data_IF_647424796412
#
_entry.id   IF_647424796412
#
_cell.length_a   1.000
_cell.length_b   1.000
_cell.length_c   1.000
_cell.angle_alpha   90.00
_cell.angle_beta   90.00
_cell.angle_gamma   90.00
#
_symmetry.space_group_name_H-M   'P 1'
#
loop_
_entity.id
_entity.type
_entity.pdbx_description
1 polymer ?
#
# COMPACT_ATOMS: atom_id res chain seq x y z
N UNK A 1 16.96 -26.67 3.86
CA UNK A 1 15.32 -26.12 4.73
C UNK A 1 15.13 -25.31 3.41
N UNK A 2 14.14 -25.73 2.20
CA UNK A 2 13.63 -25.47 1.01
C UNK A 2 13.31 -24.04 1.22
N UNK A 3 14.57 -23.06 0.28
CA UNK A 3 13.78 -21.54 -0.33
C UNK A 3 13.59 -21.84 -1.20
N UNK A 4 11.81 -21.73 -1.26
CA UNK A 4 11.07 -21.15 -2.17
C UNK A 4 11.09 -20.10 -3.20
N UNK A 5 11.66 -20.31 -4.38
CA UNK A 5 11.90 -19.57 -5.47
C UNK A 5 10.83 -18.92 -5.59
N UNK A 6 9.57 -18.06 -5.32
CA UNK A 6 8.43 -17.62 -5.43
C UNK A 6 8.80 -16.83 -6.93
N UNK A 7 10.06 -16.85 -8.14
CA UNK A 7 10.09 -16.26 -8.73
C UNK A 7 9.13 -17.03 -10.01
N UNK A 8 8.59 -15.86 -9.81
CA UNK A 8 7.59 -15.56 -11.57
C UNK A 8 8.08 -14.34 -12.38
N UNK A 9 8.22 -14.15 -13.43
CA UNK A 9 8.66 -13.69 -14.21
C UNK A 9 7.28 -12.55 -14.83
N UNK A 10 5.99 -13.17 -14.75
CA UNK A 10 4.82 -12.38 -14.82
C UNK A 10 3.70 -12.21 -14.19
N UNK A 11 3.17 -11.24 -14.14
CA UNK A 11 1.97 -11.18 -13.42
C UNK A 11 0.77 -10.34 -14.33
N UNK A 12 -0.48 -10.96 -14.29
CA UNK A 12 -1.65 -10.14 -14.98
C UNK A 12 -2.47 -9.54 -14.08
N UNK A 13 -2.46 -8.21 -14.16
CA UNK A 13 -3.73 -7.62 -13.09
C UNK A 13 -5.13 -7.31 -13.80
N UNK A 14 -5.97 -8.22 -13.48
CA UNK A 14 -7.62 -7.85 -14.25
C UNK A 14 -7.81 -6.53 -12.91
N UNK A 15 -7.82 -5.23 -13.85
CA UNK A 15 -8.39 -4.29 -13.61
C UNK A 15 -9.81 -3.60 -14.28
N UNK A 16 -10.51 -3.21 -13.32
CA UNK A 16 -12.03 -3.17 -13.48
C UNK A 16 -12.49 -1.60 -12.58
N UNK A 17 -13.26 -1.35 -12.42
CA UNK A 17 -13.32 -0.10 -11.55
C UNK A 17 -12.98 0.39 -9.98
N UNK A 18 -12.28 -0.67 -10.00
CA UNK A 18 -11.36 -0.76 -9.17
C UNK A 18 -10.20 -0.12 -8.98
N UNK A 19 -9.57 -0.38 -10.26
CA UNK A 19 -8.59 0.22 -10.11
C UNK A 19 -8.02 1.95 -9.73
N UNK A 20 -9.69 2.77 -10.09
CA UNK A 20 -9.45 4.15 -9.79
C UNK A 20 -9.95 4.42 -8.53
N UNK A 21 -9.99 3.39 -7.27
CA UNK A 21 -10.42 3.61 -6.06
C UNK A 21 -8.84 4.48 -5.00
N UNK A 22 -9.34 5.65 -4.61
CA UNK A 22 -8.10 5.61 -3.86
C UNK A 22 -8.51 5.05 -2.32
N UNK A 23 -7.24 4.12 -2.08
CA UNK A 23 -6.84 3.61 -0.66
C UNK A 23 -5.56 4.47 -0.13
N UNK A 24 -5.94 4.58 0.48
CA UNK A 24 -4.73 5.79 1.55
C UNK A 24 -4.07 6.55 1.00
N UNK A 25 -5.32 6.96 -0.23
CA UNK A 25 -4.24 8.63 -0.74
C UNK A 25 -3.57 8.12 -2.04
N UNK A 26 -3.66 6.75 -2.99
CA UNK A 26 -2.88 6.26 -3.65
C UNK A 26 -4.66 5.51 -4.69
N UNK A 27 -4.28 5.28 -5.81
CA UNK A 27 -4.97 4.41 -6.86
C UNK A 27 -4.79 3.39 -6.58
N UNK A 28 -5.59 2.23 -6.56
CA UNK A 28 -5.74 0.96 -6.31
C UNK A 28 -4.50 0.26 -7.23
N UNK A 29 -4.48 0.64 -8.14
CA UNK A 29 -3.73 0.18 -9.47
C UNK A 29 -2.43 0.57 -9.39
N UNK A 30 -2.06 2.19 -9.11
CA UNK A 30 -0.41 2.39 -8.76
C UNK A 30 0.33 1.33 -7.41
N UNK A 31 -1.10 1.16 -6.50
CA UNK A 31 -0.74 0.45 -5.06
C UNK A 31 0.24 -0.63 -5.11
N UNK A 32 -0.98 -1.43 -6.19
CA UNK A 32 -0.42 -2.70 -6.46
C UNK A 32 0.67 -2.75 -7.32
N UNK A 33 1.00 -2.02 -8.18
CA UNK A 33 2.13 -1.64 -9.45
C UNK A 33 3.25 -1.48 -8.48
N UNK A 34 3.42 -0.60 -7.41
CA UNK A 34 3.97 -0.26 -6.38
C UNK A 34 5.17 -1.12 -5.51
N UNK A 35 3.98 -1.86 -5.03
CA UNK A 35 3.72 -2.99 -3.78
C UNK A 35 4.75 -4.37 -4.84
N UNK A 36 4.50 -4.67 -6.05
CA UNK A 36 4.85 -5.43 -6.92
C UNK A 36 6.40 -5.04 -7.23
N UNK A 37 6.68 -4.06 -7.23
CA UNK A 37 8.33 -3.38 -7.58
C UNK A 37 8.52 -3.47 -6.33
N UNK A 38 8.30 -3.60 -5.30
CA UNK A 38 8.74 -3.68 -3.93
C UNK A 38 9.86 -5.01 -3.76
N UNK A 39 8.22 -6.10 -4.30
CA UNK A 39 8.44 -7.39 -4.07
C UNK A 39 9.48 -7.77 -5.12
N UNK A 40 9.57 -7.31 -5.96
CA UNK A 40 11.00 -8.04 -6.91
C UNK A 40 11.92 -6.97 -6.74
N UNK A 41 12.23 -6.13 -5.76
CA UNK A 41 13.50 -5.43 -5.01
C UNK A 41 13.69 -6.13 -4.63
N UNK A 42 12.88 -7.02 -3.34
CA UNK A 42 13.20 -7.89 -2.36
C UNK A 42 13.73 -9.08 -2.48
N UNK A 43 13.09 -9.71 -3.73
CA UNK A 43 13.62 -11.25 -3.87
C UNK A 43 15.06 -10.80 -5.26
N UNK A 44 15.75 -9.54 -5.11
CA UNK A 44 16.95 -9.77 -6.02
C UNK A 44 17.41 -9.96 -7.00
N UNK A 45 16.08 -10.41 -7.74
CA UNK A 45 15.94 -10.61 -9.21
C UNK A 45 16.81 -9.85 -10.15
N UNK A 46 17.62 -10.13 -11.25
CA UNK A 46 18.45 -9.47 -11.70
C UNK A 46 17.19 -8.85 -12.97
N UNK A 47 15.83 -10.11 -13.44
CA UNK A 47 15.02 -9.70 -14.68
C UNK A 47 13.80 -8.71 -13.90
N UNK A 48 13.26 -8.29 -14.32
CA UNK A 48 11.83 -7.10 -14.36
C UNK A 48 10.93 -7.99 -14.57
N UNK A 49 9.82 -7.86 -13.29
CA UNK A 49 8.42 -8.74 -13.48
C UNK A 49 7.79 -7.95 -14.59
N UNK A 50 7.24 -8.61 -15.37
CA UNK A 50 6.57 -7.91 -16.80
C UNK A 50 5.01 -8.09 -16.28
N UNK A 51 4.40 -7.02 -15.84
CA UNK A 51 2.84 -6.65 -15.49
C UNK A 51 1.71 -6.37 -16.65
N UNK A 52 1.47 -7.46 -17.15
CA UNK A 52 0.17 -7.23 -18.40
C UNK A 52 -1.18 -6.57 -17.51
N UNK A 53 -1.29 -5.23 -17.21
CA UNK A 53 -2.88 -4.78 -17.30
C UNK A 53 -3.85 -5.61 -18.19
N UNK A 54 -4.91 -5.90 -17.89
CA UNK A 54 -5.76 -6.45 -18.30
C UNK A 54 -7.37 -5.86 -17.81
N UNK A 55 -7.59 -5.02 -18.68
CA UNK A 55 -8.90 -4.24 -18.48
C UNK A 55 -10.09 -5.10 -18.85
N UNK A 56 -10.92 -4.92 -17.55
CA UNK A 56 -12.66 -5.09 -18.01
C UNK A 56 -13.05 -4.43 -19.54
N UNK A 57 -13.74 -5.61 -20.37
CA UNK A 57 -13.89 -4.67 -21.87
C UNK A 57 -14.45 -3.72 -21.75
N UNK A 58 -15.49 -3.37 -20.81
CA UNK A 58 -16.61 -2.39 -20.96
C UNK A 58 -15.84 -1.19 -20.11
N UNK A 59 -14.83 -1.29 -19.52
CA UNK A 59 -14.16 0.07 -19.20
C UNK A 59 -13.05 1.03 -20.32
N UNK A 60 -13.93 2.05 -20.47
CA UNK A 60 -13.43 2.39 -22.34
C UNK A 60 -11.92 3.15 -21.55
N UNK A 61 -11.26 3.38 -22.94
CA UNK A 61 -10.16 3.48 -23.00
C UNK A 61 -9.48 4.67 -22.36
N UNK A 62 -10.02 5.97 -22.39
CA UNK A 62 -9.99 7.32 -21.37
C UNK A 62 -9.72 6.76 -19.79
N UNK A 63 -10.47 5.61 -19.40
CA UNK A 63 -10.17 5.44 -18.37
C UNK A 63 -9.06 4.48 -17.64
N UNK A 64 -8.36 3.87 -18.97
CA UNK A 64 -7.48 2.84 -18.95
C UNK A 64 -5.72 3.56 -18.13
N UNK A 65 -6.19 3.93 -17.35
CA UNK A 65 -4.53 4.84 -16.84
C UNK A 65 -3.64 3.93 -16.46
N UNK A 66 -2.47 3.92 -16.56
CA UNK A 66 -1.57 3.11 -16.56
C UNK A 66 -0.75 3.87 -15.36
N UNK A 67 -0.13 2.87 -14.09
CA UNK A 67 0.92 4.12 -13.41
C UNK A 67 2.08 4.27 -14.19
N UNK A 68 2.34 5.76 -13.76
CA UNK A 68 3.45 6.44 -14.12
C UNK A 68 4.26 6.76 -13.04
N UNK A 69 4.66 6.27 -12.46
CA UNK A 69 5.75 6.31 -10.78
C UNK A 69 7.30 6.37 -11.36
N UNK A 70 8.04 7.58 -11.29
CA UNK A 70 9.53 7.15 -11.43
C UNK A 70 10.02 6.52 -10.22
N UNK A 71 9.52 5.41 -9.23
CA UNK A 71 9.76 5.04 -8.38
C UNK A 71 10.01 3.38 -8.91
N UNK A 72 8.65 3.38 -9.49
CA UNK A 72 8.74 1.72 -10.73
C UNK A 72 10.31 1.90 -11.31
N UNK A 73 10.77 0.82 -11.43
CA UNK A 73 12.19 0.58 -11.48
C UNK A 73 12.28 -1.06 -12.12
N UNK A 74 11.89 -2.10 -11.47
CA UNK A 74 11.95 -3.10 -11.08
C UNK A 74 10.57 -4.32 -12.18
N UNK A 75 9.80 -3.46 -12.28
CA UNK A 75 8.78 -4.43 -13.45
C UNK A 75 8.41 -2.98 -14.57
N UNK A 76 8.04 -4.02 -15.56
CA UNK A 76 7.56 -3.84 -16.92
C UNK A 76 6.15 -3.97 -17.08
N UNK A 77 5.69 -2.38 -17.87
CA UNK A 77 4.35 -2.35 -17.62
C UNK A 77 3.57 -1.95 -18.86
N UNK A 78 3.20 -3.23 -19.39
CA UNK A 78 2.16 -2.98 -20.33
C UNK A 78 0.27 -3.78 -20.65
N UNK A 79 0.12 -2.91 -21.33
CA UNK A 79 -1.77 -3.24 -21.74
C UNK A 79 -1.88 -4.81 -22.54
N UNK A 80 -2.78 -5.53 -22.11
CA UNK A 80 -3.30 -6.72 -22.94
C UNK A 80 -3.29 -6.20 -23.82
N UNK A 81 -2.82 -6.74 -25.06
CA UNK A 81 -2.82 -6.09 -26.78
C UNK A 81 -3.32 -7.75 -27.09
N UNK A 82 -4.10 -8.49 -27.75
CA UNK A 82 -4.09 -9.48 -28.33
C UNK A 82 -3.90 -10.69 -27.56
N UNK A 83 -2.86 -10.97 -26.99
CA UNK A 83 -3.01 -12.61 -26.64
C UNK A 83 -2.26 -12.22 -25.27
N UNK A 84 -2.46 -12.65 -24.40
CA UNK A 84 -1.97 -12.91 -22.76
C UNK A 84 -0.79 -14.59 -22.80
N UNK A 85 -0.02 -14.52 -22.73
CA UNK A 85 1.07 -15.32 -22.33
C UNK A 85 0.67 -16.62 -21.39
N UNK A 86 1.12 -17.71 -21.64
CA UNK A 86 1.11 -18.75 -20.29
C UNK A 86 2.00 -18.43 -19.02
N UNK A 87 1.52 -18.94 -18.19
CA UNK A 87 2.69 -19.23 -17.05
C UNK A 87 2.50 -17.85 -16.46
N UNK A 88 1.32 -16.63 -16.64
CA UNK A 88 1.35 -15.57 -15.75
C UNK A 88 0.20 -16.31 -14.23
N UNK A 89 1.14 -15.36 -13.31
CA UNK A 89 0.32 -15.08 -12.12
C UNK A 89 -1.25 -14.40 -12.01
N UNK A 90 -1.92 -14.12 -11.20
CA UNK A 90 -3.07 -13.81 -11.55
C UNK A 90 -3.14 -12.83 -10.50
N UNK A 91 -3.54 -12.18 -10.32
CA UNK A 91 -4.00 -10.50 -9.46
C UNK A 91 -5.28 -9.67 -9.98
N UNK A 92 -5.99 -9.00 -9.16
CA UNK A 92 -6.92 -8.03 -9.49
C UNK A 92 -7.13 -6.78 -8.76
N UNK A 93 -7.24 -5.67 -9.50
CA UNK A 93 -7.69 -4.80 -8.46
C UNK A 93 -8.05 -4.71 -7.70
N UNK A 94 -9.22 -5.52 -7.00
CA UNK A 94 -9.94 -5.52 -6.22
C UNK A 94 -9.21 -6.54 -4.74
N UNK A 95 -7.74 -6.37 -5.11
CA UNK A 95 -7.10 -7.34 -3.50
C UNK A 95 -6.54 -5.99 -3.38
N UNK A 96 -6.42 -5.69 -2.57
CA UNK A 96 -5.66 -5.04 -1.48
C UNK A 96 -4.54 -5.82 -0.79
N UNK A 97 -3.73 -5.47 -0.55
CA UNK A 97 -2.29 -5.90 0.04
C UNK A 97 -1.59 -4.66 0.80
N UNK A 98 -1.42 -5.00 2.00
CA UNK A 98 -0.81 -4.77 3.45
C UNK A 98 0.87 -4.08 2.21
N UNK A 99 1.30 -3.28 3.17
CA UNK A 99 3.14 -2.85 3.09
C UNK A 99 3.93 -4.07 2.91
N UNK A 100 4.65 -4.54 1.92
CA UNK A 100 5.81 -6.44 2.37
C UNK A 100 4.38 -6.83 2.60
N UNK A 101 3.40 -7.14 2.12
CA UNK A 101 2.32 -8.17 2.15
C UNK A 101 2.55 -9.35 1.39
N UNK A 102 3.03 -8.92 -0.15
CA UNK A 102 2.80 -9.90 -1.12
C UNK A 102 3.54 -10.73 -1.29
N UNK A 103 4.51 -11.24 -0.11
CA UNK A 103 5.17 -12.51 -0.49
C UNK A 103 4.22 -13.30 0.63
N UNK A 104 3.94 -12.84 1.67
CA UNK A 104 2.93 -13.45 2.38
C UNK A 104 1.69 -13.79 1.44
N UNK A 105 0.92 -13.15 1.02
CA UNK A 105 0.13 -13.29 0.05
C UNK A 105 0.26 -14.58 -0.84
N UNK A 106 1.78 -14.29 -1.78
CA UNK A 106 1.94 -15.41 -2.70
C UNK A 106 2.07 -16.78 -2.36
N UNK A 107 2.58 -16.92 -0.79
CA UNK A 107 3.08 -18.24 -0.15
C UNK A 107 1.62 -18.80 0.35
N UNK A 108 0.56 -18.17 0.86
CA UNK A 108 -0.16 -18.13 1.70
C UNK A 108 -1.90 -18.77 0.65
N UNK A 109 -2.22 -18.01 -0.56
CA UNK A 109 -3.07 -18.35 -1.12
C UNK A 109 -2.67 -19.35 -2.60
N UNK A 110 -3.52 -20.21 -2.97
CA UNK A 110 -2.96 -20.83 -4.45
C UNK A 110 -3.05 -19.70 -5.55
N UNK A 111 -2.04 -20.30 -6.11
CA UNK A 111 -1.98 -19.31 -7.38
C UNK A 111 -2.80 -19.45 -8.20
N UNK A 112 -3.37 -18.62 -8.86
CA UNK A 112 -4.36 -18.68 -10.45
C UNK A 112 -3.38 -18.38 -11.28
N UNK A 113 -3.20 -19.36 -12.18
CA UNK A 113 -1.88 -18.98 -13.31
C UNK A 113 -2.95 -19.27 -14.84
N UNK A 114 -2.45 -18.71 -15.57
CA UNK A 114 -2.96 -18.59 -17.23
C UNK A 114 -1.97 -20.04 -17.71
N UNK A 115 -2.68 -21.23 -18.05
CA UNK A 115 -1.96 -21.93 -18.20
C UNK A 115 -1.85 -22.47 -19.63
N UNK A 116 -3.20 -21.78 -20.61
CA UNK A 116 -3.42 -21.25 -21.82
C UNK A 116 -2.74 -20.26 -22.34
N UNK A 117 -2.28 -20.01 -23.58
CA UNK A 117 -2.57 -18.37 -24.03
C UNK A 117 -4.21 -18.01 -24.58
N UNK A 118 -4.20 -16.92 -24.05
CA UNK A 118 -5.79 -16.35 -23.85
C UNK A 118 -5.33 -15.53 -25.40
N UNK A 119 -6.34 -15.81 -25.97
CA UNK A 119 -6.61 -14.93 -27.85
C UNK A 119 -8.42 -14.45 -27.61
N UNK A 120 -9.16 -15.37 -27.06
CA UNK A 120 -10.37 -14.52 -26.63
C UNK A 120 -10.33 -13.07 -25.05
N UNK A 121 -9.74 -12.22 -25.19
CA UNK A 121 -9.75 -11.94 -23.76
C UNK A 121 -10.92 -11.33 -23.23
N UNK A 122 -12.61 -11.03 -24.13
CA UNK A 122 -13.84 -10.66 -23.76
C UNK A 122 -14.17 -11.84 -23.22
N UNK A 123 -14.28 -13.14 -23.58
CA UNK A 123 -14.71 -13.87 -22.81
C UNK A 123 -14.03 -14.55 -21.64
N UNK A 124 -12.26 -14.32 -21.62
CA UNK A 124 -11.50 -14.68 -20.52
C UNK A 124 -11.55 -13.70 -19.36
N UNK A 125 -11.78 -12.51 -19.43
CA UNK A 125 -11.85 -11.75 -18.50
C UNK A 125 -12.92 -11.99 -17.12
N UNK A 126 -14.30 -12.93 -17.38
CA UNK A 126 -14.95 -12.87 -16.36
C UNK A 126 -14.94 -14.17 -15.68
N UNK A 127 -14.08 -15.09 -16.26
CA UNK A 127 -13.62 -16.18 -15.71
C UNK A 127 -12.95 -16.20 -15.00
N UNK A 128 -11.68 -15.42 -15.37
CA UNK A 128 -10.11 -15.43 -14.49
C UNK A 128 -10.50 -14.69 -13.48
N UNK A 129 -11.40 -13.83 -13.40
CA UNK A 129 -11.72 -12.66 -12.02
C UNK A 129 -12.56 -13.60 -11.59
N UNK A 130 -13.70 -14.87 -11.42
CA UNK A 130 -14.09 -15.61 -10.68
C UNK A 130 -13.98 -16.06 -10.02
N UNK A 131 -12.74 -17.26 -11.00
CA UNK A 131 -11.41 -17.65 -10.35
C UNK A 131 -10.48 -17.11 -8.86
N UNK A 132 -9.87 -15.99 -9.39
CA UNK A 132 -9.42 -15.17 -8.68
C UNK A 132 -10.18 -14.40 -7.24
N UNK A 133 -11.30 -14.40 -7.58
CA UNK A 133 -12.18 -14.29 -6.44
C UNK A 133 -12.58 -15.30 -5.52
N UNK A 134 -13.18 -16.49 -6.43
CA UNK A 134 -13.17 -17.35 -5.57
C UNK A 134 -12.05 -18.35 -4.68
N UNK A 135 -11.01 -17.51 -4.72
CA UNK A 135 -9.61 -18.60 -4.09
C UNK A 135 -8.76 -17.17 -2.99
N UNK A 136 -9.27 -15.97 -3.47
CA UNK A 136 -9.41 -15.21 -2.43
C UNK A 136 -10.51 -15.11 -1.23
N UNK A 137 -11.65 -15.35 -1.30
CA UNK A 137 -13.04 -16.33 -0.39
C UNK A 137 -12.24 -17.17 0.23
N UNK A 138 -12.37 -17.94 -0.22
CA UNK A 138 -11.52 -19.81 0.92
C UNK A 138 -10.35 -19.46 1.76
N UNK A 139 -9.45 -18.14 1.28
CA UNK A 139 -8.97 -17.88 2.27
C UNK A 139 -9.04 -17.99 3.89
N UNK A 140 -8.31 -17.90 4.90
CA UNK A 140 -8.62 -17.95 5.83
C UNK A 140 -8.49 -16.87 6.73
N UNK A 141 -9.16 -16.12 8.00
CA UNK A 141 -9.05 -15.26 8.66
C UNK A 141 -7.66 -14.64 9.17
N UNK A 142 -6.86 -15.39 9.14
CA UNK A 142 -5.58 -15.49 9.84
C UNK A 142 -4.60 -14.86 8.34
N UNK A 143 -4.92 -14.56 7.11
CA UNK A 143 -4.28 -14.77 6.07
C UNK A 143 -4.87 -13.40 5.74
N UNK A 144 -6.26 -12.55 5.99
CA UNK A 144 -6.77 -11.46 5.77
C UNK A 144 -6.01 -10.11 7.04
N UNK A 145 -5.30 -10.81 7.44
CA UNK A 145 -4.67 -9.35 8.42
C UNK A 145 -3.80 -8.58 7.50
N UNK A 146 -3.41 -9.38 6.09
CA UNK A 146 -2.09 -8.47 5.63
C UNK A 146 -2.46 -8.41 4.17
N UNK A 147 -3.68 -8.73 3.69
CA UNK A 147 -4.49 -8.61 2.37
C UNK A 147 -6.21 -8.52 2.66
N UNK A 148 -6.73 -8.11 1.23
CA UNK A 148 -8.23 -8.16 1.52
C UNK A 148 -8.58 -8.33 0.13
N UNK A 149 -9.57 -8.84 -0.35
CA UNK A 149 -9.95 -9.34 -1.43
C UNK A 149 -11.58 -7.82 -1.28
N UNK A 150 -11.72 -6.87 -1.56
CA UNK A 150 -12.15 -5.80 -1.74
C UNK A 150 -13.69 -5.87 -2.64
N UNK A 151 -14.78 -6.35 -2.78
CA UNK A 151 -16.11 -6.56 -3.11
C UNK A 151 -16.93 -5.37 -3.28
N UNK A 152 -16.63 -4.13 -2.35
CA UNK A 152 -17.08 -2.87 -2.19
C UNK A 152 -16.32 -1.66 -2.26
N UNK A 153 -16.83 -0.64 -2.18
CA UNK A 153 -15.84 0.50 -1.63
C UNK A 153 -15.96 1.00 -0.50
N UNK A 154 -17.07 0.76 0.06
CA UNK A 154 -17.64 0.26 1.23
C UNK A 154 -16.09 0.01 2.48
N UNK A 155 -15.53 -1.24 1.78
CA UNK A 155 -14.22 -1.86 2.53
C UNK A 155 -12.85 -1.13 2.41
N UNK A 156 -13.18 0.05 1.79
CA UNK A 156 -11.94 0.77 1.49
C UNK A 156 -11.35 1.29 2.87
N UNK A 157 -12.00 1.57 3.95
CA UNK A 157 -12.05 2.19 5.05
C UNK A 157 -11.41 1.17 6.02
N UNK A 158 -11.75 -0.09 5.82
CA UNK A 158 -11.33 -1.45 6.67
C UNK A 158 -9.93 -1.71 6.42
N UNK A 159 -9.68 -1.05 5.40
CA UNK A 159 -8.23 -1.95 4.64
C UNK A 159 -7.09 -0.51 4.85
N UNK A 160 -7.67 0.68 4.94
CA UNK A 160 -6.80 1.80 5.51
C UNK A 160 -6.96 1.86 6.87
N UNK A 161 -7.48 1.36 7.85
CA UNK A 161 -7.03 1.32 8.90
C UNK A 161 -6.14 -0.34 8.89
N UNK A 162 -6.58 -1.31 8.66
CA UNK A 162 -5.54 -2.57 8.57
C UNK A 162 -3.83 -2.41 7.74
N UNK A 163 -3.90 -1.05 7.10
CA UNK A 163 -3.05 -0.74 6.38
C UNK A 163 -1.82 -0.07 7.89
N UNK A 164 -2.60 0.69 8.15
CA UNK A 164 -2.52 1.43 9.33
C UNK A 164 -1.60 0.97 10.94
N UNK A 165 -2.44 0.14 11.21
CA UNK A 165 -2.44 -0.58 12.21
C UNK A 165 -1.14 -1.00 11.77
N UNK A 166 -0.48 -2.01 10.89
CA UNK A 166 0.90 -2.64 10.44
C UNK A 166 2.03 -1.28 10.26
N UNK A 167 1.90 -0.10 10.42
CA UNK A 167 2.64 0.86 10.64
C UNK A 167 3.60 1.34 11.23
N UNK A 168 3.12 0.59 12.55
CA UNK A 168 4.10 0.72 13.94
C UNK A 168 5.58 0.12 13.70
N UNK A 169 6.48 0.36 14.25
CA UNK A 169 7.47 0.74 14.53
C UNK A 169 8.07 -0.41 15.41
N UNK A 170 9.26 -1.33 15.23
CA UNK A 170 9.22 -2.35 16.60
C UNK A 170 9.92 -1.81 17.75
N UNK A 171 10.53 -0.44 17.65
CA UNK A 171 11.21 0.45 19.02
C UNK A 171 10.47 1.31 19.65
N UNK A 172 8.61 1.40 19.08
CA UNK A 172 7.93 2.62 19.51
C UNK A 172 7.72 1.58 21.19
N UNK A 173 8.11 2.93 22.31
CA UNK A 173 8.14 2.63 23.80
C UNK A 173 6.35 2.73 23.97
N UNK A 174 6.22 2.39 25.23
CA UNK A 174 4.91 1.86 26.05
C UNK A 174 3.91 3.27 25.62
N UNK A 175 4.34 4.31 25.91
CA UNK A 175 3.56 5.69 25.77
C UNK A 175 3.54 5.75 23.48
N UNK A 176 4.50 5.76 23.23
CA UNK A 176 3.91 5.81 21.82
C UNK A 176 3.61 4.89 21.45
N UNK A 177 3.36 3.31 21.42
CA UNK A 177 2.32 2.24 21.39
C UNK A 177 0.91 2.40 21.38
N UNK A 178 0.82 2.68 22.92
CA UNK A 178 -0.78 2.70 23.55
C UNK A 178 -1.70 4.07 23.33
N UNK A 179 -0.49 5.17 23.14
CA UNK A 179 -1.54 6.40 23.31
C UNK A 179 -1.14 7.41 21.66
N UNK A 180 -0.15 7.30 21.46
CA UNK A 180 0.23 8.20 19.90
C UNK A 180 0.18 7.74 18.69
N UNK A 181 0.54 6.54 18.44
CA UNK A 181 0.05 5.77 17.72
C UNK A 181 -1.70 5.44 17.23
N UNK A 182 -2.85 5.38 18.48
CA UNK A 182 -3.71 4.90 18.14
C UNK A 182 -4.67 6.30 17.36
N UNK A 183 -3.94 7.81 17.99
CA UNK A 183 -3.94 9.11 18.11
C UNK A 183 -3.36 9.38 15.98
N UNK A 184 -2.17 9.29 16.43
CA UNK A 184 -1.69 9.28 15.03
C UNK A 184 -2.22 8.71 13.82
N UNK A 185 -2.49 6.99 14.02
CA UNK A 185 -3.49 6.56 12.54
C UNK A 185 -4.91 7.23 12.40
N UNK A 186 -4.94 7.96 13.41
CA UNK A 186 -6.39 8.39 13.14
C UNK A 186 -6.35 9.52 11.77
N UNK A 187 -5.20 10.41 13.06
CA UNK A 187 -5.22 11.59 12.42
C UNK A 187 -4.42 11.66 10.59
N UNK A 188 -3.12 10.34 10.44
CA UNK A 188 -2.75 10.26 9.13
C UNK A 188 -3.98 9.56 8.24
N UNK A 189 -4.78 9.10 8.74
CA UNK A 189 -6.04 8.39 7.89
C UNK A 189 -6.47 9.83 7.11
N UNK A 190 -7.04 10.76 7.81
CA UNK A 190 -7.34 12.17 7.57
C UNK A 190 -6.67 12.75 6.74
N UNK A 191 -5.68 12.80 6.93
CA UNK A 191 -4.05 13.48 6.02
C UNK A 191 -4.22 12.86 4.60
N UNK A 192 -4.23 11.09 4.37
CA UNK A 192 -4.02 10.89 3.43
C UNK A 192 -5.39 10.82 2.29
N UNK A 193 -6.49 11.88 2.39
CA UNK A 193 -7.29 12.26 2.05
C UNK A 193 -6.79 13.19 1.28
N UNK A 194 -5.61 14.22 1.53
CA UNK A 194 -5.21 15.36 1.13
C UNK A 194 -4.17 15.31 0.38
N UNK A 195 -3.39 15.86 -0.86
CA UNK A 195 -2.09 15.74 -0.91
C UNK A 195 -1.13 16.30 -0.31
N UNK A 196 -0.88 15.98 0.53
CA UNK A 196 0.10 15.68 1.61
C UNK A 196 1.21 14.75 1.78
N UNK A 197 2.65 15.09 1.52
CA UNK A 197 3.67 14.84 1.45
C UNK A 197 4.35 14.12 2.74
N UNK A 198 5.17 13.16 3.04
CA UNK A 198 5.69 12.89 4.39
C UNK A 198 6.45 14.37 4.75
N UNK A 199 7.46 14.87 4.09
CA UNK A 199 8.24 15.89 4.23
C UNK A 199 6.96 17.16 4.92
N UNK A 200 6.25 16.96 3.89
CA UNK A 200 4.88 18.56 4.30
C UNK A 200 4.87 17.93 6.11
N UNK A 201 4.27 17.17 6.14
CA UNK A 201 3.93 16.40 7.63
C UNK A 201 4.97 17.06 8.48
N UNK A 202 6.05 16.64 7.99
CA UNK A 202 7.47 16.78 9.25
C UNK A 202 7.74 18.71 9.31
N UNK A 203 7.71 19.04 8.19
CA UNK A 203 7.87 20.81 8.22
C UNK A 203 6.61 21.33 9.31
N UNK A 204 5.67 21.02 8.90
CA UNK A 204 4.70 21.63 10.12
C UNK A 204 4.66 21.18 11.21
N UNK A 205 4.89 19.45 11.68
CA UNK A 205 5.35 19.13 13.01
C UNK A 205 6.49 19.92 13.92
N UNK A 206 7.49 20.18 12.63
CA UNK A 206 8.49 21.24 13.00
C UNK A 206 8.66 22.91 13.82
N UNK A 207 7.16 23.29 12.59
CA UNK A 207 6.84 25.05 12.98
C UNK A 207 6.14 24.51 14.29
N UNK A 208 5.30 23.89 14.96
CA UNK A 208 4.36 23.65 15.86
C UNK A 208 5.47 23.46 16.88
N UNK A 209 7.37 23.57 17.27
CA UNK A 209 8.43 23.15 18.03
C UNK A 209 8.54 24.84 18.84
N UNK A 210 8.97 26.12 17.52
CA UNK A 210 8.81 26.99 18.44
C UNK A 210 7.68 27.56 19.33
N UNK A 211 6.26 27.48 18.90
CA UNK A 211 4.96 27.51 19.48
C UNK A 211 5.23 26.84 20.89
N UNK A 212 5.40 25.88 20.27
CA UNK A 212 5.39 24.93 22.19
C UNK A 212 6.16 25.79 23.04
N UNK A 213 7.40 25.73 22.71
CA UNK A 213 8.54 27.10 23.40
C UNK A 213 8.14 27.86 23.96
N UNK A 214 7.35 28.99 23.16
CA UNK A 214 7.44 29.96 23.38
C UNK A 214 6.25 29.69 24.85
N UNK A 215 5.66 29.13 24.71
CA UNK A 215 4.61 28.49 25.65
C UNK A 215 5.31 28.61 27.33
N UNK A 216 6.44 27.06 26.68
CA UNK A 216 7.02 26.68 28.04
C UNK A 216 7.69 27.88 28.72
N UNK A 217 8.08 28.88 27.94
CA UNK A 217 9.34 29.44 28.60
C UNK A 217 8.69 30.71 29.02
N UNK A 218 7.26 30.94 29.01
CA UNK A 218 6.42 32.12 29.56
C UNK A 218 7.03 31.80 31.03
N UNK A 219 7.05 30.35 31.88
CA UNK A 219 7.20 30.00 33.21
C UNK A 219 5.64 30.40 33.93
N UNK A 220 4.76 30.43 33.17
CA UNK A 220 3.16 30.42 34.11
C UNK A 220 2.27 29.25 34.12
N UNK A 221 1.57 29.39 35.07
CA UNK A 221 0.85 27.77 34.92
C UNK A 221 0.02 27.31 33.72
N UNK A 222 -0.54 28.62 33.15
CA UNK A 222 -1.03 28.23 31.47
C UNK A 222 0.38 28.26 30.31
N UNK A 223 0.93 28.27 30.81
CA UNK A 223 2.48 28.41 29.54
C UNK A 223 2.65 26.81 29.82
N UNK A 224 2.93 26.68 30.52
CA UNK A 224 2.96 25.20 31.12
C UNK A 224 1.80 23.91 30.49
N UNK A 225 1.14 24.01 30.68
CA UNK A 225 -0.30 23.57 30.32
C UNK A 225 -0.49 23.40 29.01
N UNK A 226 -0.35 24.33 28.63
CA UNK A 226 -0.14 24.57 26.95
C UNK A 226 1.02 24.47 25.77
N UNK A 227 1.85 24.59 26.27
CA UNK A 227 2.97 23.61 26.09
C UNK A 227 3.15 22.55 25.88
N UNK A 228 3.10 22.07 27.12
CA UNK A 228 3.10 20.75 27.50
C UNK A 228 1.83 19.92 26.71
N UNK A 229 0.76 19.90 26.45
CA UNK A 229 0.33 20.08 25.23
C UNK A 229 0.15 19.97 23.78
N UNK A 230 0.72 21.06 23.68
CA UNK A 230 1.77 20.86 21.99
C UNK A 230 2.94 20.29 21.82
N UNK A 231 3.81 19.83 22.84
CA UNK A 231 4.93 19.04 22.77
C UNK A 231 4.09 17.53 22.61
N UNK A 232 2.97 17.56 23.58
CA UNK A 232 2.71 15.93 23.33
C UNK A 232 2.23 15.67 22.08
N UNK A 233 1.28 17.01 21.25
CA UNK A 233 0.47 16.61 20.24
C UNK A 233 1.95 16.68 18.84
N UNK A 234 3.31 17.25 19.44
CA UNK A 234 3.85 17.10 18.10
C UNK A 234 4.82 15.72 18.15
N UNK A 235 4.91 15.02 19.51
CA UNK A 235 5.00 13.83 19.68
C UNK A 235 4.30 12.64 18.99
N UNK A 236 2.78 12.80 18.81
CA UNK A 236 1.34 12.36 17.87
C UNK A 236 1.99 12.41 16.26
N UNK A 237 1.83 13.96 15.91
CA UNK A 237 2.41 14.00 14.79
C UNK A 237 3.63 13.29 14.12
N UNK A 238 5.18 13.42 14.84
CA UNK A 238 5.42 12.94 14.46
C UNK A 238 5.78 11.78 13.63
N UNK A 239 4.70 10.87 14.29
CA UNK A 239 4.80 9.42 14.27
C UNK A 239 3.82 9.54 12.83
N UNK A 240 3.35 10.65 12.12
CA UNK A 240 2.51 10.37 11.32
C UNK A 240 3.05 10.29 10.00
N UNK A 241 4.29 11.48 9.62
CA UNK A 241 5.25 11.19 8.67
C UNK A 241 5.23 9.65 7.77
N UNK A 242 5.94 9.02 9.12
CA UNK A 242 6.03 7.78 8.48
C UNK A 242 5.17 6.97 7.88
N UNK A 243 4.26 6.99 8.59
CA UNK A 243 2.50 6.16 8.70
C UNK A 243 2.33 6.53 6.89
N UNK A 244 2.42 8.14 6.48
CA UNK A 244 2.01 8.86 4.96
C UNK A 244 3.24 8.04 4.42
N UNK A 245 4.54 8.10 4.74
CA UNK A 245 5.43 7.62 3.43
C UNK A 245 5.43 5.89 3.52
N UNK A 246 5.11 4.80 4.51
CA UNK A 246 4.47 3.78 3.96
C UNK A 246 3.69 3.64 3.57
N UNK A 247 2.92 4.60 3.56
CA UNK A 247 1.02 4.49 3.56
C UNK A 247 1.46 4.46 1.27
N UNK A 248 1.82 5.58 1.12
CA UNK A 248 2.06 6.48 0.07
C UNK A 248 3.55 6.00 -0.80
N UNK A 249 4.03 4.56 -0.31
CA UNK A 249 5.34 4.62 -0.87
C UNK A 249 5.98 6.03 -1.17
N UNK A 250 6.51 6.45 -0.34
CA UNK A 250 6.92 7.89 -0.08
C UNK A 250 8.21 7.62 0.62
N UNK A 251 8.64 6.70 1.48
CA UNK A 251 9.99 6.13 2.07
C UNK A 251 11.10 6.33 1.27
N UNK A 252 11.89 6.65 2.50
CA UNK A 252 12.97 6.62 1.73
C UNK A 252 14.17 5.40 2.57
N UNK A 253 15.25 5.31 1.35
CA UNK A 253 16.08 4.07 1.80
C UNK A 253 17.02 5.07 2.91
N UNK A 254 17.01 6.47 3.23
CA UNK A 254 17.96 6.59 4.42
C UNK A 254 16.74 6.77 5.47
N UNK A 255 16.24 6.70 5.70
CA UNK A 255 14.60 6.85 6.16
C UNK A 255 14.36 5.49 7.02
N UNK A 256 14.43 4.23 5.84
CA UNK A 256 14.31 3.06 6.15
C UNK A 256 15.71 2.65 6.93
N UNK A 257 16.51 2.89 6.99
CA UNK A 257 17.62 3.18 8.10
C UNK A 257 17.57 3.64 9.09
N UNK A 258 17.76 4.82 9.33
CA UNK A 258 17.09 5.10 10.77
C UNK A 258 15.80 4.94 11.34
N UNK A 259 14.80 4.41 11.22
CA UNK A 259 14.01 3.65 11.27
C UNK A 259 14.20 2.24 12.03
N UNK A 260 15.58 1.46 11.68
CA UNK A 260 16.05 -0.16 11.71
C UNK A 260 16.99 0.08 12.55
N UNK A 261 17.38 1.27 13.07
CA UNK A 261 18.48 1.41 13.92
C UNK A 261 17.83 1.63 15.48
#
# INVERSE_FOLDING_TARGET
>A
MIEEHHGFDRVVILSDESANWQIAGLRQLDRLVLGLDEFAKAMGTANKIEIVVFWKPEIPFSERLLPKHQRITRVRLTEASGSIEPAARILATRLFVGRNALSKFFSTTPPVKIEQPIVDLTGAWPRLFEQFERTCRSATRAEEEYWRFLAQPSEIIASEKQLLRHSGKSQDGMVSKFLNRPISRVITRLLLKLPITPNACTILTFALAPVAFAFLVRGDYTGFLVGSALFQLINILDGCDGEIARAKYLDSERGRRLDAF
#
